data_IF_993610170668
#
_entry.id   IF_993610170668
#
_cell.length_a   1.000
_cell.length_b   1.000
_cell.length_c   1.000
_cell.angle_alpha   90.00
_cell.angle_beta   90.00
_cell.angle_gamma   90.00
#
_symmetry.space_group_name_H-M   'P 1'
#
loop_
_entity.id
_entity.type
_entity.pdbx_description
1 polymer ?
#
# COMPACT_ATOMS: atom_id res chain seq x y z
N UNK A 1 6.51 -20.12 -2.27
CA UNK A 1 5.41 -18.70 -2.43
C UNK A 1 4.10 -19.68 -3.49
N UNK A 2 2.79 -19.12 -3.33
CA UNK A 2 1.87 -19.75 -3.67
C UNK A 2 1.62 -18.96 -4.92
N UNK A 3 1.14 -19.48 -5.96
CA UNK A 3 0.78 -19.27 -7.06
C UNK A 3 0.22 -17.64 -6.77
N UNK A 4 -0.66 -17.68 -6.44
CA UNK A 4 -1.85 -16.48 -5.82
C UNK A 4 -0.74 -15.30 -5.47
N UNK A 5 -0.10 -15.65 -4.72
CA UNK A 5 1.12 -14.91 -3.89
C UNK A 5 1.68 -14.06 -4.83
N UNK A 6 2.19 -15.15 -5.91
CA UNK A 6 3.35 -14.63 -6.75
C UNK A 6 2.67 -13.58 -8.18
N UNK A 7 1.34 -14.09 -8.43
CA UNK A 7 0.39 -13.12 -9.56
C UNK A 7 0.46 -11.96 -8.60
N UNK A 8 -0.10 -11.89 -7.47
CA UNK A 8 -0.29 -10.54 -6.68
C UNK A 8 1.21 -9.46 -6.85
N UNK A 9 1.93 -10.10 -6.20
CA UNK A 9 2.96 -9.05 -6.06
C UNK A 9 3.76 -8.60 -7.54
N UNK A 10 3.28 -9.82 -8.78
CA UNK A 10 3.84 -8.82 -9.65
C UNK A 10 2.97 -8.50 -10.47
N UNK A 11 1.73 -8.47 -10.10
CA UNK A 11 0.48 -7.13 -10.69
C UNK A 11 1.37 -6.14 -11.67
N UNK A 12 1.01 -5.54 -12.20
CA UNK A 12 1.28 -4.45 -13.09
C UNK A 12 0.15 -3.75 -13.63
N UNK A 13 0.20 -2.16 -13.83
CA UNK A 13 -0.36 -1.24 -14.19
C UNK A 13 -0.23 -0.50 -14.78
N UNK A 14 0.73 -0.69 -16.29
CA UNK A 14 1.24 0.43 -16.70
C UNK A 14 0.23 2.12 -16.88
N UNK A 15 -0.99 2.02 -16.78
CA UNK A 15 -2.23 3.28 -16.95
C UNK A 15 -1.83 3.69 -15.52
N UNK A 16 -1.87 3.34 -14.24
CA UNK A 16 -1.45 3.68 -13.01
C UNK A 16 -0.05 4.57 -12.84
N UNK A 17 0.73 3.88 -13.41
CA UNK A 17 2.37 4.05 -13.58
C UNK A 17 2.23 5.45 -14.39
N UNK A 18 2.28 5.26 -15.52
CA UNK A 18 1.71 6.50 -16.34
C UNK A 18 0.82 7.49 -15.94
N UNK A 19 -0.49 7.66 -15.92
CA UNK A 19 -1.02 8.45 -15.01
C UNK A 19 -0.60 9.29 -14.10
N UNK A 20 0.29 8.56 -12.74
CA UNK A 20 1.06 9.35 -11.76
C UNK A 20 2.18 9.81 -11.98
N UNK A 21 3.03 8.84 -12.69
CA UNK A 21 4.64 9.82 -13.32
C UNK A 21 4.10 11.00 -13.94
N UNK A 22 3.11 11.25 -14.80
CA UNK A 22 3.01 12.93 -15.75
C UNK A 22 2.14 13.42 -14.51
N UNK A 23 1.49 13.40 -13.29
CA UNK A 23 0.89 14.28 -12.82
C UNK A 23 2.21 14.88 -11.70
N UNK A 24 3.10 13.40 -11.31
CA UNK A 24 3.89 14.18 -10.58
C UNK A 24 5.00 14.41 -10.79
N UNK A 25 4.96 13.85 -11.94
CA UNK A 25 6.82 14.76 -12.88
C UNK A 25 8.14 13.54 -12.24
N UNK A 26 7.39 12.42 -11.64
CA UNK A 26 8.42 11.49 -11.51
C UNK A 26 8.83 10.35 -12.23
N UNK A 27 10.22 9.92 -12.44
CA UNK A 27 10.12 8.74 -13.30
C UNK A 27 9.77 7.35 -13.12
N UNK A 28 9.38 7.11 -14.52
CA UNK A 28 8.51 5.80 -14.04
C UNK A 28 8.99 5.18 -13.62
N UNK A 29 10.11 4.45 -13.76
CA UNK A 29 10.86 3.53 -12.39
C UNK A 29 10.57 3.50 -11.46
N UNK A 30 10.48 5.09 -11.08
CA UNK A 30 10.41 5.13 -8.99
C UNK A 30 9.14 5.02 -9.08
N UNK A 31 7.74 5.21 -10.17
CA UNK A 31 6.75 5.22 -9.68
C UNK A 31 6.22 3.56 -10.03
N UNK A 32 6.66 2.63 -10.64
CA UNK A 32 6.50 1.46 -10.68
C UNK A 32 7.31 0.87 -9.67
N UNK A 33 8.61 1.36 -8.90
CA UNK A 33 8.68 0.85 -7.21
C UNK A 33 7.95 0.71 -6.50
N UNK A 34 7.30 2.39 -6.28
CA UNK A 34 6.38 2.59 -5.51
C UNK A 34 5.14 1.53 -5.97
N UNK A 35 4.71 1.68 -6.59
CA UNK A 35 3.30 0.77 -7.07
C UNK A 35 3.65 -0.74 -6.68
N UNK A 36 5.24 -1.54 -6.55
CA UNK A 36 5.56 -2.77 -5.77
C UNK A 36 5.02 -2.52 -4.38
N UNK A 37 5.96 -1.89 -3.45
CA UNK A 37 5.52 -1.01 -2.46
C UNK A 37 4.72 -1.16 -2.34
N UNK A 38 3.71 -0.11 -2.71
CA UNK A 38 2.19 -0.16 -1.89
C UNK A 38 1.34 -2.16 -2.51
N UNK A 39 1.56 -2.59 -3.43
CA UNK A 39 1.29 -4.39 -3.41
C UNK A 39 1.97 -4.90 -1.86
N UNK A 40 3.34 -4.45 -1.44
CA UNK A 40 3.21 -5.22 -0.40
C UNK A 40 2.73 -4.81 0.85
N UNK A 41 2.19 -3.44 0.82
CA UNK A 41 1.29 -2.40 1.60
C UNK A 41 0.38 -3.36 2.06
N UNK A 42 -0.51 -3.82 0.85
CA UNK A 42 -1.80 -4.55 0.57
C UNK A 42 -2.08 -5.59 1.28
N UNK A 43 -0.59 -6.56 1.02
CA UNK A 43 -0.35 -7.86 1.26
C UNK A 43 -0.11 -7.86 2.98
N UNK A 44 0.90 -7.23 3.36
CA UNK A 44 0.64 -6.50 4.76
C UNK A 44 -0.38 -6.16 5.33
N UNK A 45 -1.51 -5.38 4.76
CA UNK A 45 -2.54 -5.02 5.61
C UNK A 45 -3.63 -6.19 5.38
N UNK A 46 -3.79 -6.98 4.39
CA UNK A 46 -4.29 -8.01 4.71
C UNK A 46 -3.95 -9.42 5.41
N UNK A 47 -2.80 -9.41 5.38
CA UNK A 47 -1.84 -10.56 7.17
C UNK A 47 -2.42 -9.81 8.15
N UNK A 48 -2.48 -8.60 8.63
CA UNK A 48 -2.55 -8.24 10.01
C UNK A 48 -4.05 -7.91 9.96
N UNK A 49 -5.10 -7.85 9.23
CA UNK A 49 -6.95 -7.78 9.33
C UNK A 49 -7.01 -9.35 9.86
N UNK A 50 -6.15 -10.38 9.42
CA UNK A 50 -6.28 -11.76 9.25
C UNK A 50 -6.29 -12.33 10.86
N UNK A 51 -4.93 -11.18 11.48
CA UNK A 51 -4.79 -11.30 13.02
C UNK A 51 -5.69 -10.62 13.56
N UNK A 52 -6.52 -9.90 13.41
CA UNK A 52 -7.24 -8.76 14.12
C UNK A 52 -6.28 -7.79 14.32
N UNK A 53 -5.04 -7.19 13.81
CA UNK A 53 -4.88 -5.92 14.15
C UNK A 53 -4.56 -5.12 12.65
N UNK A 54 -4.43 -3.61 13.31
CA UNK A 54 -4.77 -2.66 12.48
C UNK A 54 -3.63 -2.60 11.67
N UNK A 55 -3.55 -1.60 10.22
CA UNK A 55 -2.89 -1.64 8.82
C UNK A 55 -2.93 0.34 9.51
N UNK A 56 -2.37 0.69 9.25
CA UNK A 56 -1.92 2.35 9.03
C UNK A 56 -1.33 3.34 7.53
N UNK A 57 -1.73 3.94 7.23
CA UNK A 57 -1.53 5.34 6.63
C UNK A 57 -1.44 6.30 6.66
N UNK A 58 0.16 6.40 6.82
CA UNK A 58 0.25 7.99 7.55
C UNK A 58 1.51 8.57 7.39
N UNK A 59 2.20 9.87 7.53
CA UNK A 59 3.36 10.38 7.25
C UNK A 59 3.76 9.85 6.17
N UNK A 60 5.28 9.30 6.15
CA UNK A 60 5.63 9.03 4.67
C UNK A 60 5.31 8.09 4.34
N UNK A 61 3.55 7.16 4.50
CA UNK A 61 3.49 6.49 3.55
C UNK A 61 2.27 6.92 2.48
N UNK A 62 1.77 8.27 2.95
CA UNK A 62 0.81 9.20 2.20
C UNK A 62 0.79 8.97 0.43
N UNK A 63 1.91 8.98 0.24
CA UNK A 63 2.50 8.61 -1.36
C UNK A 63 1.83 7.14 -2.01
N UNK A 64 1.94 6.45 -0.76
CA UNK A 64 1.00 4.91 -1.54
C UNK A 64 0.01 5.05 -1.34
N UNK A 65 -0.78 5.75 -0.49
CA UNK A 65 -2.14 5.92 -0.55
C UNK A 65 -2.77 7.74 -1.77
N UNK A 66 -1.77 8.03 -2.25
CA UNK A 66 -2.26 8.43 -3.10
C UNK A 66 -2.13 8.18 -4.70
N UNK A 67 -1.65 7.44 -4.37
CA UNK A 67 -1.04 6.26 -5.64
C UNK A 67 -2.45 5.06 -5.93
N UNK A 68 -2.57 4.87 -4.90
CA UNK A 68 -3.32 3.82 -4.21
C UNK A 68 -4.88 4.64 -4.86
N UNK A 69 -5.23 6.28 -4.28
CA UNK A 69 -6.61 6.36 -5.21
C UNK A 69 -6.28 6.64 -6.38
N UNK A 70 -4.54 6.71 -7.42
CA UNK A 70 -4.60 6.74 -8.63
C UNK A 70 -5.06 5.78 -9.30
N UNK A 71 -5.37 4.72 -8.55
CA UNK A 71 -5.47 3.21 -9.21
C UNK A 71 -7.24 3.44 -8.51
N UNK A 72 -7.49 3.27 -7.91
CA UNK A 72 -9.26 3.74 -7.87
C UNK A 72 -9.84 4.44 -9.24
N UNK A 73 -9.38 5.66 -9.29
CA UNK A 73 -9.64 6.65 -9.95
C UNK A 73 -9.70 6.58 -11.21
N UNK A 74 -8.69 6.12 -11.64
CA UNK A 74 -8.24 6.19 -13.19
C UNK A 74 -7.99 4.99 -14.16
N UNK A 75 -8.28 4.19 -13.18
CA UNK A 75 -8.90 2.45 -13.52
C UNK A 75 -9.72 1.54 -13.24
N UNK A 76 -10.62 1.19 -13.97
CA UNK A 76 -11.77 0.07 -13.69
C UNK A 76 -11.11 -0.79 -13.69
N UNK A 77 -9.56 -1.08 -13.95
CA UNK A 77 -8.59 -2.72 -13.30
C UNK A 77 -8.88 -2.55 -11.56
N UNK A 78 -9.05 -1.52 -10.96
CA UNK A 78 -8.94 -1.73 -9.62
C UNK A 78 -10.27 -3.09 -8.92
N UNK A 79 -11.22 -2.55 -9.68
CA UNK A 79 -12.52 -3.36 -8.99
C UNK A 79 -11.91 -4.99 -9.40
N UNK A 80 -11.53 -5.09 -10.50
CA UNK A 80 -11.07 -6.66 -10.86
C UNK A 80 -10.28 -7.03 -9.83
N UNK A 81 -9.06 -6.40 -9.78
CA UNK A 81 -7.55 -6.01 -9.06
C UNK A 81 -8.36 -7.01 -7.24
N UNK A 82 -9.43 -5.94 -7.01
CA UNK A 82 -10.14 -6.34 -5.32
C UNK A 82 -10.75 -7.47 -5.61
N UNK A 83 -11.20 -7.64 -6.26
CA UNK A 83 -12.61 -8.54 -6.17
C UNK A 83 -11.25 -10.25 -6.71
N UNK A 84 -10.27 -10.31 -7.27
CA UNK A 84 -9.42 -11.41 -7.46
C UNK A 84 -8.62 -11.78 -6.53
N UNK A 85 -8.30 -10.94 -5.77
CA UNK A 85 -6.73 -10.87 -4.74
C UNK A 85 -7.79 -11.03 -3.18
N UNK A 86 -8.86 -9.98 -2.65
CA UNK A 86 -8.97 -10.03 -1.57
C UNK A 86 -10.88 -10.85 -1.92
N UNK A 87 -11.67 -10.84 -2.51
CA UNK A 87 -13.05 -11.87 -3.08
C UNK A 87 -13.95 -10.78 -2.88
N UNK A 88 -13.56 -9.15 -2.52
CA UNK A 88 -14.34 -8.07 -2.18
C UNK A 88 -13.77 -6.72 -3.22
N UNK A 89 -14.72 -5.86 -2.98
CA UNK A 89 -13.99 -4.57 -3.14
C UNK A 89 -13.14 -3.89 -1.97
N UNK A 90 -11.74 -3.64 -2.10
CA UNK A 90 -10.78 -3.55 -0.89
C UNK A 90 -10.65 -2.10 -1.03
N UNK A 91 -10.82 -1.40 0.25
CA UNK A 91 -10.41 0.14 0.87
C UNK A 91 -9.86 -0.04 2.12
N UNK A 92 -9.48 1.34 2.08
CA UNK A 92 -8.99 1.62 3.59
C UNK A 92 -10.11 1.85 4.54
N UNK A 93 -10.09 1.98 5.64
CA UNK A 93 -11.57 2.63 6.28
C UNK A 93 -11.28 4.10 6.29
N UNK A 94 -12.15 4.69 6.05
CA UNK A 94 -12.15 6.58 5.72
C UNK A 94 -12.48 6.74 7.05
N UNK A 95 -11.67 7.43 8.10
CA UNK A 95 -11.84 7.64 9.38
C UNK A 95 -12.83 9.04 9.30
N UNK A 96 -13.95 9.11 10.52
CA UNK A 96 -14.93 10.06 10.59
C UNK A 96 -13.57 11.08 10.61
N UNK A 97 -13.97 12.54 10.24
CA UNK A 97 -13.37 13.91 10.73
C UNK A 97 -13.37 13.88 11.86
N UNK A 98 -12.13 14.59 12.75
CA UNK A 98 -12.33 14.70 14.48
C UNK A 98 -12.58 13.73 15.20
N UNK A 99 -12.48 11.93 14.84
CA UNK A 99 -12.37 11.09 15.43
C UNK A 99 -11.08 9.78 15.03
N UNK A 100 -10.10 10.60 14.40
CA UNK A 100 -9.32 9.90 13.61
C UNK A 100 -8.53 9.31 15.04
N UNK A 101 -7.83 8.14 14.43
CA UNK A 101 -7.49 7.10 15.41
C UNK A 101 -6.04 7.67 15.73
N UNK A 102 -6.39 7.85 16.99
CA UNK A 102 -4.75 8.22 17.69
C UNK A 102 -3.39 7.08 17.78
N UNK A 103 -2.70 7.43 16.77
CA UNK A 103 -1.78 6.18 16.90
C UNK A 103 -1.05 6.41 17.69
N UNK A 104 -0.50 5.35 18.99
CA UNK A 104 0.53 5.43 20.13
C UNK A 104 1.84 4.60 19.82
N UNK A 105 2.78 5.10 20.28
CA UNK A 105 3.82 4.36 20.37
C UNK A 105 3.93 2.80 19.67
N UNK A 106 3.28 1.85 20.82
CA UNK A 106 2.94 0.56 20.87
C UNK A 106 2.11 0.11 19.14
N UNK A 107 1.47 0.99 19.01
CA UNK A 107 1.08 0.38 17.80
C UNK A 107 1.50 0.96 16.66
N UNK A 108 2.59 2.09 16.74
CA UNK A 108 3.28 1.97 15.83
C UNK A 108 4.68 0.84 15.53
N UNK A 109 4.85 0.85 17.11
CA UNK A 109 5.92 -0.01 17.04
C UNK A 109 6.01 -1.65 16.67
N UNK A 110 4.53 -2.24 16.86
CA UNK A 110 3.61 -3.33 16.44
C UNK A 110 3.66 -3.67 14.57
N UNK A 111 3.32 -2.00 14.22
CA UNK A 111 2.71 -1.96 12.72
C UNK A 111 4.90 -1.74 11.90
N UNK A 112 5.67 -1.45 12.44
CA UNK A 112 7.00 -0.89 12.14
C UNK A 112 7.44 -2.90 12.01
N UNK A 113 7.23 -2.94 12.89
CA UNK A 113 8.01 -4.79 13.69
C UNK A 113 7.15 -5.88 12.58
N UNK A 114 5.68 -5.96 11.88
CA UNK A 114 5.57 -6.59 11.19
C UNK A 114 5.63 -6.39 9.72
N UNK A 115 5.87 -5.06 9.38
CA UNK A 115 6.71 -4.07 8.07
C UNK A 115 8.24 -4.39 7.64
N UNK A 116 9.10 -4.78 8.83
CA UNK A 116 10.18 -5.23 8.85
C UNK A 116 10.37 -6.58 8.63
N UNK A 117 9.88 -7.43 9.60
CA UNK A 117 9.82 -8.83 9.78
C UNK A 117 9.06 -9.39 8.52
N UNK A 118 7.94 -8.36 7.59
CA UNK A 118 7.64 -9.18 6.91
C UNK A 118 7.63 -8.59 5.23
N UNK A 119 8.34 -7.47 5.21
CA UNK A 119 8.66 -6.82 3.88
C UNK A 119 9.82 -6.56 3.80
N UNK A 120 10.49 -6.64 5.20
CA UNK A 120 12.01 -6.10 5.00
C UNK A 120 12.81 -4.98 5.29
N UNK A 121 14.17 -4.66 5.40
CA UNK A 121 14.64 -3.33 5.42
C UNK A 121 14.57 -2.52 4.42
N UNK A 122 14.90 -3.17 3.03
CA UNK A 122 14.45 -2.19 1.91
C UNK A 122 12.99 -1.53 1.77
N UNK A 123 12.15 -2.22 2.15
CA UNK A 123 10.60 -1.64 2.09
C UNK A 123 10.19 -0.69 2.78
N UNK A 124 11.17 -1.19 4.11
CA UNK A 124 10.92 -0.09 5.23
C UNK A 124 12.06 1.28 5.02
N UNK A 125 13.54 1.21 4.36
CA UNK A 125 14.17 2.13 3.61
C UNK A 125 13.42 2.87 2.86
N UNK A 126 12.85 2.24 1.83
CA UNK A 126 12.49 3.23 0.79
C UNK A 126 10.93 3.55 1.14
N UNK A 127 9.95 3.39 1.93
CA UNK A 127 9.08 3.60 2.42
C UNK A 127 9.34 4.88 3.23
N UNK A 128 9.97 4.81 3.94
CA UNK A 128 10.19 6.03 5.40
C UNK A 128 12.08 6.84 4.88
N UNK A 129 12.67 6.50 4.51
CA UNK A 129 13.84 7.49 4.34
C UNK A 129 14.12 9.29 4.22
N UNK A 130 12.43 9.69 3.89
CA UNK A 130 12.20 11.01 4.74
C UNK A 130 12.05 11.16 5.87
N UNK A 131 12.34 10.27 7.04
CA UNK A 131 12.70 10.46 7.88
C UNK A 131 13.68 10.60 8.97
N UNK A 132 14.78 10.70 8.09
CA UNK A 132 16.17 11.08 8.56
C UNK A 132 16.95 11.36 7.98
#
# INVERSE_FOLDING_TARGET
MTRALIDFLTYKNPRVIHYYSYHHQLPQEEVQQQFSDLLAWFWLSNYRLNQGKKTFLFGPLLNLDDLWHTFILHTRDYLTFSQQFFGTYYHHDVETPGKEYELNEDDLRDFLNDCLEKLGEEWVSRCFAGLF
#
